data_IF_598990415900
#
_entry.id   IF_598990415900
#
_cell.length_a   1.000
_cell.length_b   1.000
_cell.length_c   1.000
_cell.angle_alpha   90.00
_cell.angle_beta   90.00
_cell.angle_gamma   90.00
#
_symmetry.space_group_name_H-M   'P 1'
#
loop_
_entity.id
_entity.type
_entity.pdbx_description
1 polymer ?
#
# COMPACT_ATOMS: atom_id res chain seq x y z
N UNK A 1 27.66 13.50 26.31
CA UNK A 1 26.98 14.79 26.24
C UNK A 1 25.65 14.91 26.10
N UNK A 2 25.21 15.64 27.68
CA UNK A 2 23.75 15.62 27.68
C UNK A 2 23.14 17.02 27.44
N UNK A 3 22.19 16.82 26.99
CA UNK A 3 21.07 18.10 27.13
C UNK A 3 19.55 17.84 27.12
N UNK A 4 19.15 17.96 27.92
CA UNK A 4 17.45 17.78 29.35
C UNK A 4 16.32 18.03 28.55
N UNK A 5 15.54 17.34 28.32
CA UNK A 5 14.34 17.87 28.15
C UNK A 5 13.63 18.58 29.81
N UNK A 6 13.16 19.70 29.98
CA UNK A 6 11.48 20.40 30.54
C UNK A 6 11.83 21.86 30.28
N UNK A 7 11.15 22.67 29.74
CA UNK A 7 10.54 23.52 30.10
C UNK A 7 9.12 23.90 29.91
N UNK A 8 8.01 23.44 31.00
CA UNK A 8 6.99 24.07 30.51
C UNK A 8 6.77 25.67 30.97
N UNK A 9 5.84 26.51 30.28
CA UNK A 9 5.93 28.09 30.23
C UNK A 9 4.85 28.29 29.21
N UNK A 10 3.63 29.05 29.46
CA UNK A 10 2.65 29.62 29.12
C UNK A 10 2.86 30.94 28.18
N UNK A 11 1.65 31.27 27.01
CA UNK A 11 1.88 31.55 25.65
C UNK A 11 2.08 33.58 25.90
N UNK A 12 3.17 33.68 24.68
CA UNK A 12 2.95 35.39 24.63
C UNK A 12 2.19 35.54 23.35
N UNK A 13 0.96 36.64 24.10
CA UNK A 13 0.16 37.28 22.85
C UNK A 13 0.83 38.36 22.12
N UNK A 14 0.62 37.88 20.70
CA UNK A 14 1.48 39.31 20.18
C UNK A 14 -0.04 40.10 19.46
N UNK A 15 -0.39 41.02 19.92
CA UNK A 15 -1.49 41.60 19.41
C UNK A 15 -0.63 43.13 17.97
N UNK A 16 -1.30 42.97 16.84
CA UNK A 16 -0.91 43.44 15.96
C UNK A 16 -0.83 44.91 16.17
N UNK A 17 0.37 45.77 15.95
CA UNK A 17 0.39 47.45 15.87
C UNK A 17 -0.29 47.81 14.63
N UNK A 18 -1.66 48.49 14.53
CA UNK A 18 -1.98 49.54 13.83
C UNK A 18 -0.91 50.52 13.68
N UNK A 19 -0.74 51.38 12.52
CA UNK A 19 -0.14 52.68 12.40
C UNK A 19 -0.62 52.71 11.00
N UNK A 20 -2.38 53.65 11.19
CA UNK A 20 -2.71 54.74 10.17
C UNK A 20 -1.66 56.44 10.54
N UNK A 21 -1.37 56.98 9.69
CA UNK A 21 -1.36 58.53 9.61
C UNK A 21 -0.93 58.80 7.80
N UNK A 22 -2.27 59.27 7.81
CA UNK A 22 -2.38 60.04 6.24
C UNK A 22 -1.76 61.63 6.14
N UNK A 23 -1.46 62.29 5.56
CA UNK A 23 -1.39 63.42 4.76
C UNK A 23 -0.53 63.54 3.66
N UNK A 24 -1.15 63.89 2.42
CA UNK A 24 -0.69 64.39 1.17
C UNK A 24 -0.63 65.83 1.13
N UNK A 25 -0.56 66.89 0.32
CA UNK A 25 -0.14 66.66 -1.00
C UNK A 25 0.92 67.57 -1.79
N UNK A 26 1.37 67.26 -3.15
CA UNK A 26 1.07 68.93 -4.27
C UNK A 26 1.85 67.93 -5.25
N UNK A 27 1.49 68.52 -6.29
CA UNK A 27 2.01 68.19 -8.37
C UNK A 27 3.14 67.78 -8.87
N UNK A 28 3.16 67.63 -9.99
CA UNK A 28 2.48 67.42 -11.30
C UNK A 28 3.13 66.42 -12.02
N UNK A 29 2.73 66.47 -13.44
CA UNK A 29 2.26 65.11 -14.39
C UNK A 29 3.33 64.97 -15.13
N UNK A 30 3.39 63.92 -15.90
CA UNK A 30 3.98 63.28 -17.24
C UNK A 30 3.31 62.23 -17.62
N UNK A 31 2.02 62.87 -18.32
CA UNK A 31 1.71 61.71 -19.55
C UNK A 31 2.79 60.84 -20.42
N UNK A 32 1.92 59.82 -20.83
CA UNK A 32 2.52 59.02 -22.26
C UNK A 32 1.64 58.03 -22.79
N UNK A 33 1.09 58.23 -24.07
CA UNK A 33 0.07 57.22 -24.66
C UNK A 33 0.28 55.53 -25.15
N UNK A 34 -0.73 55.15 -25.48
CA UNK A 34 -0.51 53.84 -26.35
C UNK A 34 0.01 54.03 -27.69
N UNK A 35 0.41 53.15 -28.07
CA UNK A 35 -0.15 53.16 -29.34
C UNK A 35 0.57 51.70 -29.63
N UNK A 36 -0.96 50.82 -30.73
CA UNK A 36 -0.62 49.84 -31.89
C UNK A 36 0.27 49.61 -32.36
N UNK A 37 0.95 48.46 -32.79
CA UNK A 37 1.44 48.24 -34.60
C UNK A 37 0.85 46.86 -34.97
N UNK A 38 -0.08 47.23 -35.91
CA UNK A 38 -0.59 45.91 -37.07
C UNK A 38 0.63 46.46 -38.24
N UNK A 39 0.34 44.97 -39.14
CA UNK A 39 0.73 44.83 -40.41
C UNK A 39 2.03 43.88 -40.86
N UNK A 40 2.35 43.04 -41.42
CA UNK A 40 1.69 42.02 -42.32
C UNK A 40 2.23 41.61 -43.44
N UNK A 41 1.94 40.67 -44.47
CA UNK A 41 2.88 39.93 -44.97
C UNK A 41 3.73 40.46 -46.39
N UNK A 42 4.86 39.84 -46.58
CA UNK A 42 4.78 39.16 -47.79
C UNK A 42 6.32 38.55 -48.41
N UNK A 43 6.29 37.61 -49.32
CA UNK A 43 6.88 37.48 -50.77
C UNK A 43 8.37 36.85 -50.72
N UNK A 44 7.84 35.71 -51.63
CA UNK A 44 9.13 35.29 -52.53
C UNK A 44 10.49 34.13 -52.43
N UNK A 45 10.94 33.64 -53.08
CA UNK A 45 11.75 33.08 -53.86
C UNK A 45 12.46 31.60 -53.77
N UNK A 46 12.26 30.95 -54.66
CA UNK A 46 12.49 29.84 -55.32
C UNK A 46 13.81 29.02 -55.74
N UNK A 47 14.66 28.11 -55.71
CA UNK A 47 15.52 26.89 -56.18
C UNK A 47 16.82 26.88 -55.35
N UNK A 48 16.69 25.36 -55.06
CA UNK A 48 17.78 24.29 -55.95
C UNK A 48 19.29 24.34 -55.09
N UNK A 49 19.68 23.31 -54.35
CA UNK A 49 20.24 22.47 -55.10
C UNK A 49 20.83 20.78 -53.95
N UNK A 50 20.69 19.91 -54.68
CA UNK A 50 21.11 18.69 -54.13
C UNK A 50 22.83 18.21 -54.29
N UNK A 51 23.01 18.01 -52.95
CA UNK A 51 24.02 16.60 -52.81
C UNK A 51 23.80 15.24 -52.91
N UNK A 52 24.59 14.19 -52.98
CA UNK A 52 24.33 12.96 -52.92
C UNK A 52 25.60 12.33 -52.35
N UNK A 53 25.08 11.08 -51.53
CA UNK A 53 26.66 10.06 -51.62
C UNK A 53 25.34 8.54 -50.33
N UNK A 54 25.04 7.74 -51.23
CA UNK A 54 25.91 6.40 -50.87
C UNK A 54 26.04 5.75 -49.88
N UNK A 55 25.14 4.96 -48.93
CA UNK A 55 24.95 3.34 -49.37
C UNK A 55 26.31 2.57 -48.40
N UNK A 56 25.49 1.54 -47.47
CA UNK A 56 25.84 -0.20 -47.57
C UNK A 56 24.81 -0.41 -46.82
N UNK A 57 24.26 -1.75 -47.44
CA UNK A 57 23.72 -2.61 -46.59
C UNK A 57 24.82 -3.73 -45.35
N UNK A 58 23.90 -4.33 -44.87
CA UNK A 58 23.70 -5.49 -45.03
C UNK A 58 22.46 -6.47 -43.78
N UNK A 59 21.96 -7.21 -44.83
CA UNK A 59 20.60 -7.93 -44.81
C UNK A 59 21.45 -9.48 -43.36
N UNK A 60 20.03 -10.06 -42.93
CA UNK A 60 19.95 -11.73 -42.71
C UNK A 60 18.88 -11.75 -42.17
N UNK A 61 17.56 -11.96 -43.60
CA UNK A 61 16.59 -12.62 -43.60
C UNK A 61 16.59 -14.66 -43.38
N UNK A 62 16.44 -15.09 -42.95
CA UNK A 62 15.75 -16.36 -43.25
C UNK A 62 14.02 -16.60 -42.93
N UNK A 63 14.07 -17.25 -44.05
CA UNK A 63 12.52 -17.27 -44.47
C UNK A 63 11.98 -18.28 -44.37
N UNK A 64 11.03 -18.75 -44.22
CA UNK A 64 10.28 -20.16 -44.83
C UNK A 64 9.11 -19.52 -44.76
N UNK A 65 8.46 -19.99 -45.96
CA UNK A 65 7.27 -19.99 -46.74
C UNK A 65 6.78 -20.91 -47.43
N UNK A 66 6.03 -21.62 -46.80
CA UNK A 66 4.73 -22.24 -48.22
C UNK A 66 3.51 -22.35 -47.71
N UNK A 67 2.94 -22.33 -49.28
CA UNK A 67 1.60 -21.31 -49.87
C UNK A 67 1.37 -22.73 -50.51
N UNK A 68 0.56 -23.19 -49.59
CA UNK A 68 -0.41 -24.25 -50.56
C UNK A 68 -1.98 -23.49 -50.26
N UNK A 69 -2.47 -23.57 -51.58
CA UNK A 69 -3.66 -23.23 -52.14
C UNK A 69 -4.97 -23.93 -51.83
N UNK A 70 -5.78 -23.46 -50.93
CA UNK A 70 -7.64 -23.93 -51.14
C UNK A 70 -8.22 -22.81 -50.60
N UNK A 71 -9.27 -22.79 -51.54
CA UNK A 71 -10.59 -21.53 -51.22
C UNK A 71 -11.04 -22.40 -49.94
N UNK A 72 -12.43 -21.38 -49.30
CA UNK A 72 -13.21 -21.55 -48.38
C UNK A 72 -13.96 -21.89 -48.56
N UNK A 73 -14.13 -23.05 -47.19
CA UNK A 73 -15.85 -23.74 -46.77
C UNK A 73 -15.91 -22.92 -45.40
N UNK A 74 -17.02 -22.62 -44.59
CA UNK A 74 -17.46 -22.25 -43.83
C UNK A 74 -16.98 -23.00 -42.39
N UNK A 75 -16.31 -22.24 -41.33
CA UNK A 75 -16.30 -22.80 -40.17
C UNK A 75 -16.33 -21.76 -39.27
N UNK A 76 -17.43 -21.05 -38.83
CA UNK A 76 -17.36 -19.63 -38.31
C UNK A 76 -17.15 -19.96 -36.60
N UNK A 77 -15.30 -18.96 -37.02
CA UNK A 77 -14.56 -19.31 -35.59
C UNK A 77 -14.95 -17.37 -35.13
N UNK A 78 -15.69 -17.44 -33.95
CA UNK A 78 -15.78 -16.12 -33.79
C UNK A 78 -14.59 -15.43 -33.49
N UNK A 79 -13.97 -14.65 -34.31
CA UNK A 79 -12.93 -13.59 -34.04
C UNK A 79 -13.66 -12.81 -32.49
N UNK A 80 -12.94 -13.02 -31.39
CA UNK A 80 -13.31 -11.87 -30.40
C UNK A 80 -12.18 -10.95 -31.06
N UNK A 81 -12.74 -10.17 -31.96
CA UNK A 81 -12.34 -9.01 -31.91
C UNK A 81 -11.86 -8.19 -30.67
N UNK A 82 -10.94 -7.32 -30.65
CA UNK A 82 -10.65 -6.78 -29.79
C UNK A 82 -11.50 -5.66 -29.75
N UNK A 83 -12.55 -5.30 -28.96
CA UNK A 83 -14.04 -4.63 -28.66
C UNK A 83 -12.69 -3.59 -28.10
N UNK A 84 -12.42 -2.61 -28.84
CA UNK A 84 -11.86 -1.17 -28.75
C UNK A 84 -13.14 -0.45 -27.66
N UNK A 85 -12.62 -0.92 -26.16
CA UNK A 85 -13.65 -0.48 -24.58
C UNK A 85 -13.62 1.01 -24.88
N UNK A 86 -14.90 1.52 -25.01
CA UNK A 86 -15.41 2.76 -25.70
C UNK A 86 -14.51 3.43 -24.18
N UNK A 87 -14.31 4.97 -24.06
CA UNK A 87 -13.36 5.24 -23.21
C UNK A 87 -15.05 6.33 -22.30
N UNK A 88 -15.88 5.64 -21.58
CA UNK A 88 -16.36 6.20 -21.21
C UNK A 88 -15.84 5.91 -19.67
N UNK A 89 -15.74 7.21 -19.16
CA UNK A 89 -15.50 7.40 -18.04
C UNK A 89 -16.57 7.29 -16.75
N UNK A 90 -16.22 6.08 -15.83
CA UNK A 90 -17.51 5.79 -14.82
C UNK A 90 -16.79 6.67 -13.45
N UNK A 91 -18.08 7.37 -13.19
CA UNK A 91 -18.26 8.18 -11.64
C UNK A 91 -19.49 7.65 -11.01
N UNK A 92 -18.63 7.53 -9.76
CA UNK A 92 -19.38 7.39 -8.52
C UNK A 92 -19.14 8.49 -7.00
N UNK A 93 -20.43 8.49 -6.97
CA UNK A 93 -20.32 9.49 -5.39
C UNK A 93 -20.56 8.23 -3.96
N UNK A 94 -19.82 8.25 -3.10
CA UNK A 94 -20.04 7.45 -2.34
C UNK A 94 -20.14 7.78 -1.18
N UNK A 95 -21.27 8.18 0.32
CA UNK A 95 -21.15 8.59 1.00
C UNK A 95 -20.17 8.14 1.97
N UNK A 96 -19.76 9.09 2.77
CA UNK A 96 -18.69 8.66 3.87
C UNK A 96 -18.77 9.28 5.17
N UNK A 97 -19.95 9.55 6.07
CA UNK A 97 -20.26 10.13 7.50
C UNK A 97 -21.23 11.00 6.71
N UNK A 98 -20.94 12.51 6.67
CA UNK A 98 -21.57 13.51 6.31
C UNK A 98 -21.18 14.02 4.89
N UNK A 99 -20.23 13.92 4.25
CA UNK A 99 -19.88 13.74 3.65
C UNK A 99 -19.14 12.78 2.13
N UNK A 100 -19.00 13.45 0.98
CA UNK A 100 -19.39 12.12 0.00
C UNK A 100 -18.10 12.18 -0.74
N UNK A 101 -17.26 11.26 -1.23
CA UNK A 101 -16.44 10.83 -1.72
C UNK A 101 -16.22 10.98 -3.38
N UNK A 102 -15.98 11.43 -4.20
CA UNK A 102 -15.99 10.80 -5.62
C UNK A 102 -15.05 9.83 -5.98
N UNK A 103 -15.76 8.69 -6.51
CA UNK A 103 -14.52 7.81 -7.52
C UNK A 103 -14.44 7.59 -8.79
N UNK A 104 -13.70 7.78 -9.23
CA UNK A 104 -13.23 7.91 -10.66
C UNK A 104 -13.05 6.77 -11.21
N UNK A 105 -13.05 6.18 -12.30
CA UNK A 105 -12.34 5.37 -13.44
C UNK A 105 -12.50 5.26 -15.05
N UNK A 106 -11.69 4.28 -15.74
CA UNK A 106 -11.48 4.40 -16.74
C UNK A 106 -11.14 5.16 -17.82
N UNK A 107 -11.17 6.49 -17.19
CA UNK A 107 -10.29 7.76 -18.44
C UNK A 107 -8.99 7.46 -18.06
N UNK A 108 -8.38 7.65 -16.90
CA UNK A 108 -6.68 7.90 -16.72
C UNK A 108 -6.31 6.27 -15.90
N UNK A 109 -4.65 6.06 -17.00
CA UNK A 109 -4.01 4.81 -16.17
C UNK A 109 -4.69 3.16 -16.87
N UNK A 110 -5.36 3.59 -17.87
CA UNK A 110 -5.82 2.54 -18.79
C UNK A 110 -5.09 0.90 -18.78
N UNK A 111 -3.73 1.29 -19.44
CA UNK A 111 -2.72 0.14 -19.07
C UNK A 111 -2.46 -0.03 -17.62
N UNK A 112 -2.79 0.12 -16.85
CA UNK A 112 -2.53 -0.08 -15.55
C UNK A 112 -3.47 -1.50 -15.38
N UNK A 113 -3.73 -2.23 -14.36
CA UNK A 113 -4.20 -3.49 -14.07
C UNK A 113 -5.51 -2.88 -13.43
N UNK A 114 -5.30 -2.27 -12.30
CA UNK A 114 -6.29 -1.31 -11.92
C UNK A 114 -5.87 0.78 -11.94
N UNK A 115 -7.34 1.41 -12.20
CA UNK A 115 -6.74 2.81 -11.73
C UNK A 115 -7.60 3.37 -11.30
N UNK A 116 -7.79 4.49 -10.09
CA UNK A 116 -8.63 5.22 -9.34
C UNK A 116 -8.51 6.22 -9.19
N UNK A 117 -8.99 7.19 -9.79
CA UNK A 117 -8.65 8.61 -9.21
C UNK A 117 -9.96 8.97 -7.33
N UNK A 118 -9.68 9.05 -6.52
CA UNK A 118 -10.69 9.71 -5.24
C UNK A 118 -10.54 11.14 -4.91
N UNK A 119 -11.79 11.60 -4.91
CA UNK A 119 -11.39 12.95 -4.84
C UNK A 119 -12.56 13.16 -2.82
N UNK A 120 -11.84 13.95 -2.45
CA UNK A 120 -12.51 14.33 -0.94
C UNK A 120 -12.62 15.72 -0.66
N UNK A 121 -13.66 16.43 -0.92
CA UNK A 121 -13.01 17.91 -0.87
C UNK A 121 -12.34 18.33 -2.29
N UNK A 122 -11.24 19.16 -2.21
CA UNK A 122 -10.37 19.20 -2.99
C UNK A 122 -9.26 18.49 -2.75
N UNK A 123 -8.97 17.69 -1.89
CA UNK A 123 -7.81 16.82 -2.17
C UNK A 123 -7.84 15.53 -2.75
N UNK A 124 -7.17 15.16 -3.84
CA UNK A 124 -7.32 14.31 -4.88
C UNK A 124 -5.98 12.75 -4.77
N UNK A 125 -6.25 11.82 -4.22
CA UNK A 125 -5.26 10.98 -4.42
C UNK A 125 -5.93 10.15 -6.20
N UNK A 126 -4.53 9.66 -6.98
CA UNK A 126 -4.75 8.75 -7.70
C UNK A 126 -3.88 7.69 -7.49
N UNK A 127 -4.37 6.12 -7.16
CA UNK A 127 -4.10 5.42 -7.36
C UNK A 127 -4.10 4.38 -7.61
N UNK A 128 -2.63 3.29 -8.63
CA UNK A 128 -2.81 2.05 -9.75
C UNK A 128 -1.86 1.04 -8.88
N UNK A 129 -2.98 0.10 -9.41
CA UNK A 129 -2.25 -1.84 -9.07
C UNK A 129 -2.08 -1.88 -10.65
N UNK A 130 -0.58 -2.29 -10.59
CA UNK A 130 0.18 -3.23 -12.12
C UNK A 130 0.43 -4.49 -11.60
N UNK A 131 0.19 -5.64 -12.40
CA UNK A 131 0.51 -6.65 -12.23
C UNK A 131 1.45 -7.38 -13.34
N UNK A 132 2.54 -7.97 -12.60
CA UNK A 132 3.60 -8.66 -13.59
C UNK A 132 2.91 -9.59 -14.29
N UNK A 133 3.14 -10.36 -15.53
CA UNK A 133 2.77 -11.28 -16.79
C UNK A 133 3.07 -12.28 -16.42
N UNK A 134 4.41 -11.97 -15.68
CA UNK A 134 5.29 -13.51 -15.06
C UNK A 134 5.38 -13.53 -13.85
N UNK A 135 4.95 -14.20 -12.97
CA UNK A 135 5.13 -14.73 -11.32
C UNK A 135 6.52 -14.82 -11.18
N UNK A 136 6.57 -14.12 -10.24
CA UNK A 136 8.26 -14.32 -9.49
C UNK A 136 8.42 -15.74 -9.51
N UNK A 137 9.07 -16.52 -9.91
CA UNK A 137 9.82 -17.80 -9.79
C UNK A 137 10.91 -18.20 -9.37
N UNK A 138 12.50 -18.74 -8.69
CA UNK A 138 10.98 -19.27 -7.39
C UNK A 138 10.85 -17.81 -6.58
N UNK A 139 9.14 -18.15 -5.99
CA UNK A 139 9.01 -17.72 -4.86
C UNK A 139 7.73 -18.26 -4.12
N UNK A 140 8.21 -17.92 -2.57
CA UNK A 140 8.01 -18.92 -1.80
C UNK A 140 6.47 -18.19 -0.67
N UNK A 141 6.72 -16.37 -1.39
CA UNK A 141 5.90 -15.50 -0.93
C UNK A 141 4.80 -14.82 -2.06
N UNK A 142 3.44 -13.54 -1.34
CA UNK A 142 3.33 -13.12 -2.07
C UNK A 142 4.17 -11.67 -2.71
N UNK A 143 4.86 -11.00 -3.78
CA UNK A 143 5.35 -10.13 -3.67
C UNK A 143 4.53 -9.22 -4.05
N UNK A 144 4.55 -8.20 -2.80
CA UNK A 144 3.31 -7.14 -2.73
C UNK A 144 3.85 -5.24 -2.30
N UNK A 145 4.24 -4.75 -2.79
CA UNK A 145 4.94 -3.60 -2.81
C UNK A 145 3.44 -2.32 -3.07
N UNK A 146 3.92 -1.62 -2.04
CA UNK A 146 2.69 -0.23 -1.87
C UNK A 146 3.81 0.80 -1.71
N UNK A 147 3.52 1.74 -2.61
CA UNK A 147 4.13 2.93 -2.45
C UNK A 147 3.25 4.49 -2.51
N UNK A 148 3.21 4.90 -1.53
CA UNK A 148 2.36 6.02 -1.10
C UNK A 148 3.44 7.55 -1.23
N UNK A 149 3.06 8.62 -1.99
CA UNK A 149 4.17 9.44 -2.16
C UNK A 149 3.27 10.92 -2.26
N UNK A 150 3.13 11.82 -2.02
CA UNK A 150 2.82 13.18 -1.70
C UNK A 150 3.64 14.28 -2.99
N UNK A 151 2.83 14.99 -3.94
CA UNK A 151 3.44 15.75 -4.56
C UNK A 151 3.80 17.00 -3.88
N UNK A 152 4.82 17.83 -4.35
CA UNK A 152 4.69 19.37 -3.99
C UNK A 152 3.74 19.66 -4.35
N UNK A 153 3.43 19.71 -5.66
CA UNK A 153 2.48 19.84 -6.65
C UNK A 153 1.16 20.17 -6.58
N UNK A 154 0.86 19.06 -5.51
CA UNK A 154 -0.48 18.77 -4.87
C UNK A 154 -0.27 19.86 -4.15
N UNK A 155 -0.02 20.84 -3.21
CA UNK A 155 -0.02 21.68 -1.90
C UNK A 155 0.02 23.63 -2.92
N UNK A 156 0.61 22.88 -4.21
CA UNK A 156 1.20 24.09 -4.68
C UNK A 156 2.21 24.65 -4.78
N UNK A 157 3.36 23.92 -4.07
CA UNK A 157 4.70 24.58 -3.89
C UNK A 157 5.59 23.67 -4.54
N UNK A 158 6.82 24.37 -4.74
CA UNK A 158 8.36 23.78 -5.29
C UNK A 158 9.04 23.44 -4.05
N UNK A 159 9.80 22.03 -4.32
CA UNK A 159 10.22 21.57 -3.41
C UNK A 159 11.29 22.60 -2.77
N UNK A 160 11.83 22.15 -1.30
CA UNK A 160 12.56 23.42 -0.74
C UNK A 160 14.20 22.74 -0.90
N UNK A 161 14.44 21.44 -1.33
CA UNK A 161 15.70 20.99 -1.28
C UNK A 161 16.89 21.26 -2.46
N UNK A 162 17.90 20.70 -2.48
CA UNK A 162 19.05 21.69 -3.48
C UNK A 162 18.25 20.60 -5.10
N UNK A 163 18.10 19.57 -4.93
CA UNK A 163 17.33 18.96 -6.12
C UNK A 163 16.11 19.24 -6.77
N UNK A 164 15.41 20.29 -6.58
CA UNK A 164 14.26 20.95 -6.66
C UNK A 164 13.65 19.32 -7.48
N UNK A 165 13.30 18.18 -6.89
CA UNK A 165 12.67 17.22 -7.00
C UNK A 165 12.09 16.86 -5.84
N UNK A 166 11.04 15.93 -6.30
CA UNK A 166 10.38 14.60 -4.69
C UNK A 166 11.44 14.27 -4.90
N UNK A 167 12.59 12.97 -3.08
CA UNK A 167 13.56 12.45 -3.28
C UNK A 167 13.03 11.51 -2.90
N UNK A 168 13.65 10.88 -1.66
CA UNK A 168 13.50 9.91 -1.02
C UNK A 168 12.07 10.12 -0.34
N UNK A 169 11.35 8.60 -0.24
CA UNK A 169 9.93 8.59 0.76
C UNK A 169 9.94 9.42 2.44
N UNK A 170 9.33 10.22 2.60
CA UNK A 170 9.61 10.28 4.16
C UNK A 170 9.47 9.41 5.03
N UNK A 171 9.45 9.62 6.84
CA UNK A 171 8.67 8.87 7.50
C UNK A 171 7.52 8.23 7.33
N UNK A 172 6.95 10.12 7.35
CA UNK A 172 4.91 9.51 7.17
C UNK A 172 4.46 9.24 6.19
N UNK A 173 5.13 9.60 5.18
CA UNK A 173 5.04 8.53 3.51
C UNK A 173 4.86 6.98 3.70
N UNK A 174 6.23 6.72 4.41
CA UNK A 174 6.30 5.04 4.36
C UNK A 174 5.19 4.52 5.68
N UNK A 175 4.72 5.40 6.88
CA UNK A 175 3.94 4.89 7.42
C UNK A 175 2.23 4.91 7.32
N UNK A 176 2.30 6.10 5.81
CA UNK A 176 0.79 5.37 4.98
C UNK A 176 1.04 4.14 4.27
N UNK A 177 2.37 3.89 3.79
CA UNK A 177 2.12 2.90 2.77
C UNK A 177 2.20 1.55 3.70
N UNK A 178 2.56 1.24 4.95
CA UNK A 178 2.08 0.35 6.16
C UNK A 178 0.81 0.59 6.17
N UNK A 179 -0.30 1.91 6.44
CA UNK A 179 -1.47 1.62 6.65
C UNK A 179 -2.21 1.00 5.43
N UNK A 180 -1.69 1.22 4.22
CA UNK A 180 -2.38 0.65 2.93
C UNK A 180 -2.41 -0.46 2.90
N UNK A 181 -1.17 -1.21 2.97
CA UNK A 181 -0.35 -3.02 3.20
C UNK A 181 -1.53 -3.98 3.65
N UNK A 182 -0.94 -3.22 5.37
CA UNK A 182 -1.52 -3.74 6.26
C UNK A 182 -3.24 -4.44 6.03
N UNK A 183 -4.20 -3.82 5.97
CA UNK A 183 -5.59 -4.34 5.43
C UNK A 183 -5.46 -5.16 4.34
N UNK A 184 -4.66 -4.82 3.17
CA UNK A 184 -4.31 -5.14 1.68
C UNK A 184 -4.25 -7.06 1.59
N UNK A 185 -3.14 -7.48 2.05
CA UNK A 185 -2.21 -8.35 2.59
C UNK A 185 -2.99 -9.67 3.01
N UNK A 186 -4.06 -9.52 3.77
CA UNK A 186 -4.57 -10.54 4.36
C UNK A 186 -6.02 -10.94 3.62
N UNK A 187 -6.19 -10.02 2.38
CA UNK A 187 -7.00 -10.43 1.41
C UNK A 187 -6.85 -11.08 0.03
N UNK A 188 -5.33 -11.03 0.42
CA UNK A 188 -4.71 -11.82 -0.95
C UNK A 188 -4.83 -13.42 -0.67
N UNK A 189 -5.39 -14.08 -1.95
CA UNK A 189 -5.74 -15.27 -1.98
C UNK A 189 -4.34 -16.08 -1.89
N UNK A 190 -4.17 -17.31 -1.20
CA UNK A 190 -2.43 -18.12 -1.24
C UNK A 190 -2.45 -18.93 -2.56
N UNK A 191 -1.26 -18.95 -2.73
CA UNK A 191 -0.83 -19.28 -4.25
C UNK A 191 -1.19 -18.81 -5.25
N UNK A 192 -0.81 -17.46 -4.92
CA UNK A 192 -0.64 -16.42 -5.86
C UNK A 192 0.71 -15.42 -6.11
N UNK A 193 1.65 -15.89 -6.85
CA UNK A 193 3.14 -15.34 -6.93
C UNK A 193 2.92 -14.19 -7.66
N UNK A 194 2.44 -13.58 -8.52
CA UNK A 194 2.78 -12.46 -9.45
C UNK A 194 3.14 -11.40 -8.52
N UNK A 195 4.35 -10.77 -8.52
CA UNK A 195 4.44 -9.18 -7.98
C UNK A 195 3.27 -8.22 -8.96
N UNK A 196 3.08 -7.70 -7.44
CA UNK A 196 1.78 -6.48 -7.12
C UNK A 196 2.36 -5.30 -6.98
N UNK A 197 2.43 -4.24 -7.75
CA UNK A 197 2.55 -2.93 -6.77
C UNK A 197 1.32 -2.25 -6.95
N UNK A 198 1.42 -1.68 -5.94
CA UNK A 198 0.43 -0.18 -5.60
C UNK A 198 1.17 0.91 -5.50
N UNK A 199 1.24 1.52 -6.54
CA UNK A 199 1.30 3.23 -6.35
C UNK A 199 0.20 4.20 -5.98
N UNK A 200 0.10 5.29 -5.42
CA UNK A 200 -0.70 6.18 -5.12
C UNK A 200 -0.31 7.28 -4.60
N UNK A 201 -0.41 8.58 -5.57
CA UNK A 201 -0.10 9.56 -5.44
C UNK A 201 -0.62 10.71 -4.84
N UNK A 202 -0.72 11.80 -4.33
CA UNK A 202 -1.51 13.05 -3.96
C UNK A 202 -1.46 13.78 -4.87
N UNK A 203 -2.12 13.90 -5.76
CA UNK A 203 -2.40 14.91 -6.29
C UNK A 203 -2.87 16.40 -6.55
N UNK A 204 -3.45 16.68 -5.68
CA UNK A 204 -4.23 18.09 -5.04
C UNK A 204 -4.28 17.65 -3.88
N UNK A 205 -4.24 18.88 -2.40
CA UNK A 205 -4.30 18.73 -1.73
C UNK A 205 -4.96 19.91 -0.68
N UNK A 206 -5.73 20.51 0.01
CA UNK A 206 -6.49 21.15 0.53
C UNK A 206 -6.60 21.43 1.43
N UNK A 207 -5.62 20.90 2.46
CA UNK A 207 -5.10 20.96 3.21
C UNK A 207 -6.46 20.87 4.72
N UNK A 208 -7.12 20.88 4.22
CA UNK A 208 -8.14 20.59 5.43
C UNK A 208 -9.00 18.53 5.64
N UNK A 209 -8.94 18.53 4.49
CA UNK A 209 -8.49 16.45 4.56
C UNK A 209 -7.34 16.13 4.44
N UNK A 210 -7.41 15.13 5.33
CA UNK A 210 -6.51 14.42 5.75
C UNK A 210 -6.50 12.89 4.46
N UNK A 211 -5.19 13.16 3.61
CA UNK A 211 -5.00 12.47 2.81
C UNK A 211 -5.16 10.23 3.00
N UNK A 212 -4.89 10.44 4.17
CA UNK A 212 -4.23 8.87 4.56
C UNK A 212 -5.18 7.82 4.86
N UNK A 213 -6.64 8.22 5.19
CA UNK A 213 -7.67 7.69 5.11
C UNK A 213 -8.48 7.38 3.85
N UNK A 214 -8.53 7.91 3.03
CA UNK A 214 -9.05 8.09 1.43
C UNK A 214 -7.58 7.15 0.86
N UNK A 215 -6.43 7.36 0.74
CA UNK A 215 -5.34 6.41 0.18
C UNK A 215 -5.87 5.40 0.39
N UNK A 216 -5.66 4.93 1.76
CA UNK A 216 -6.29 3.16 1.98
C UNK A 216 -7.30 2.98 1.16
N UNK A 217 -8.20 3.80 1.16
CA UNK A 217 -9.89 3.41 0.58
C UNK A 217 -9.36 3.38 -0.95
N UNK A 218 -8.68 4.09 -1.70
CA UNK A 218 -8.35 3.97 -3.10
C UNK A 218 -7.64 2.65 -3.47
N UNK A 219 -6.60 2.42 -2.57
CA UNK A 219 -5.85 1.39 -2.91
C UNK A 219 -6.55 0.01 -2.93
N UNK A 220 -7.46 0.31 -2.00
CA UNK A 220 -9.05 -0.46 -1.56
C UNK A 220 -9.53 -1.04 -3.31
N UNK A 221 -9.91 0.41 -3.64
CA UNK A 221 -11.08 0.25 -4.81
C UNK A 221 -10.03 -0.32 -6.14
N UNK A 222 -8.48 0.82 -6.21
CA UNK A 222 -8.09 -0.02 -7.36
C UNK A 222 -7.91 -1.47 -7.50
N UNK A 223 -7.30 -1.89 -6.08
CA UNK A 223 -7.06 -3.31 -6.16
C UNK A 223 -8.25 -4.17 -6.53
N UNK A 224 -9.83 -3.85 -6.18
CA UNK A 224 -10.88 -4.29 -6.55
C UNK A 224 -11.03 -4.35 -7.79
N UNK A 225 -11.18 -3.25 -8.54
CA UNK A 225 -10.79 -3.23 -10.13
C UNK A 225 -10.02 -4.20 -10.89
N UNK A 226 -9.06 -4.36 -10.45
CA UNK A 226 -7.92 -4.79 -11.27
C UNK A 226 -8.20 -6.52 -10.89
N UNK A 227 -7.43 -7.37 -11.96
CA UNK A 227 -7.87 -8.40 -12.21
C UNK A 227 -6.51 -9.41 -11.24
N UNK A 228 -5.98 -8.89 -9.69
CA UNK A 228 -5.72 -9.41 -8.94
C UNK A 228 -6.52 -10.15 -7.96
N UNK A 229 -6.22 -11.15 -7.45
CA UNK A 229 -7.70 -12.55 -7.16
C UNK A 229 -7.23 -12.00 -5.40
N UNK A 230 -7.82 -10.60 -5.29
CA UNK A 230 -8.60 -10.07 -4.04
C UNK A 230 -9.89 -10.91 -3.49
N UNK A 231 -10.06 -10.83 -2.15
CA UNK A 231 -11.13 -12.17 -1.62
C UNK A 231 -12.53 -10.84 -1.79
N UNK A 232 -11.76 -9.94 -0.98
CA UNK A 232 -12.86 -8.81 -1.07
C UNK A 232 -12.49 -7.10 -1.10
N UNK A 233 -13.67 -6.54 -1.02
CA UNK A 233 -13.44 -5.34 -1.08
C UNK A 233 -12.98 -4.26 0.03
N UNK A 234 -11.74 -3.52 -0.05
CA UNK A 234 -11.48 -3.34 1.46
C UNK A 234 -11.50 -1.24 1.38
N UNK A 235 -12.02 -1.00 2.59
CA UNK A 235 -11.76 0.72 2.21
C UNK A 235 -11.58 1.06 3.76
N UNK A 236 -10.99 2.32 3.89
CA UNK A 236 -10.18 2.61 5.16
C UNK A 236 -11.04 4.14 6.06
N UNK A 237 -11.30 4.49 7.10
CA UNK A 237 -11.89 5.59 7.46
C UNK A 237 -11.27 6.12 8.81
N UNK A 238 -11.29 7.39 9.11
CA UNK A 238 -10.79 7.84 10.34
C UNK A 238 -11.76 7.86 11.54
N UNK A 239 -11.78 7.93 12.53
CA UNK A 239 -12.65 8.17 13.44
C UNK A 239 -12.26 9.22 14.46
N UNK A 240 -13.10 10.77 14.69
CA UNK A 240 -12.44 11.19 15.83
C UNK A 240 -13.86 11.52 16.62
N UNK A 241 -13.02 11.44 18.08
CA UNK A 241 -14.41 12.02 19.07
C UNK A 241 -13.99 13.41 19.59
N UNK A 242 -15.42 14.35 19.15
CA UNK A 242 -15.15 15.59 19.62
C UNK A 242 -16.70 15.66 20.25
N UNK A 243 -15.84 16.54 21.93
CA UNK A 243 -17.11 16.43 23.12
C UNK A 243 -17.20 14.65 23.05
N UNK A 244 -18.79 14.13 23.11
CA UNK A 244 -19.38 13.15 23.60
C UNK A 244 -19.63 12.72 22.13
N UNK A 245 -19.28 13.05 20.73
CA UNK A 245 -19.84 13.08 19.39
C UNK A 245 -18.29 11.95 18.31
N UNK A 246 -18.97 10.74 18.17
CA UNK A 246 -17.93 10.47 16.61
C UNK A 246 -17.88 11.02 15.48
N UNK A 247 -17.07 11.37 14.68
CA UNK A 247 -17.06 12.08 13.38
C UNK A 247 -16.44 11.11 12.69
N UNK A 248 -17.10 10.77 11.74
CA UNK A 248 -16.11 10.03 10.56
C UNK A 248 -15.45 10.84 9.50
N UNK A 249 -14.20 10.44 9.00
CA UNK A 249 -13.36 11.32 8.27
C UNK A 249 -13.43 12.74 8.76
N UNK A 250 -13.06 12.93 9.78
CA UNK A 250 -12.48 14.36 10.97
C UNK A 250 -11.65 15.23 9.99
N UNK A 251 -11.78 16.67 9.74
CA UNK A 251 -10.93 17.11 9.22
C UNK A 251 -9.97 17.38 9.92
N UNK A 252 -8.71 18.23 9.38
CA UNK A 252 -7.66 18.15 10.37
C UNK A 252 -8.02 19.76 11.64
N UNK A 253 -9.21 20.76 11.11
CA UNK A 253 -9.01 21.15 12.46
C UNK A 253 -10.28 20.50 13.57
N UNK A 254 -11.13 19.97 13.22
CA UNK A 254 -11.87 19.07 13.94
C UNK A 254 -11.31 17.72 14.64
N UNK A 255 -9.89 17.78 14.05
CA UNK A 255 -8.76 16.73 15.01
C UNK A 255 -7.84 17.46 15.94
N UNK A 256 -7.83 18.49 16.03
CA UNK A 256 -6.80 19.43 16.78
C UNK A 256 -7.76 19.21 18.28
N UNK A 257 -9.12 18.97 17.96
CA UNK A 257 -10.38 19.56 19.03
C UNK A 257 -10.47 17.64 19.72
N UNK A 258 -9.95 16.57 18.71
CA UNK A 258 -10.34 15.05 19.19
C UNK A 258 -9.45 14.47 20.56
N UNK A 259 -10.57 13.81 21.05
CA UNK A 259 -9.49 12.63 22.09
C UNK A 259 -9.65 11.41 21.35
N UNK A 260 -10.02 11.52 20.06
CA UNK A 260 -9.21 9.83 19.92
C UNK A 260 -9.28 10.04 18.17
N UNK A 261 -8.30 9.64 17.92
CA UNK A 261 -7.20 9.31 16.14
C UNK A 261 -7.45 7.87 15.98
N UNK A 262 -8.19 7.52 15.39
CA UNK A 262 -8.25 5.87 15.13
C UNK A 262 -8.51 5.53 13.53
N UNK A 263 -7.44 5.27 12.87
CA UNK A 263 -7.76 4.92 11.92
C UNK A 263 -8.22 3.33 11.54
N UNK A 264 -9.23 2.96 10.99
CA UNK A 264 -9.82 1.37 10.81
C UNK A 264 -9.68 1.25 9.04
N UNK A 265 -9.24 -0.15 8.75
CA UNK A 265 -9.79 -0.39 7.60
C UNK A 265 -10.52 -1.82 7.60
N UNK A 266 -10.99 -2.49 6.94
CA UNK A 266 -11.42 -3.50 6.98
C UNK A 266 -12.63 -3.65 5.54
N UNK A 267 -13.01 -4.75 5.55
CA UNK A 267 -14.57 -4.94 4.46
C UNK A 267 -15.36 -4.79 5.07
N UNK A 268 -16.56 -5.65 4.33
CA UNK A 268 -17.79 -5.49 4.30
C UNK A 268 -18.13 -5.99 5.87
N UNK A 269 -17.62 -7.33 6.10
CA UNK A 269 -18.10 -7.99 6.99
C UNK A 269 -16.85 -7.86 8.11
N UNK A 270 -15.69 -8.08 8.25
CA UNK A 270 -14.87 -8.15 8.75
C UNK A 270 -13.91 -6.38 9.00
N UNK A 271 -13.17 -5.84 10.28
CA UNK A 271 -12.30 -5.16 10.56
C UNK A 271 -11.02 -5.84 10.35
N UNK A 272 -9.73 -5.38 9.44
CA UNK A 272 -8.59 -6.06 9.34
C UNK A 272 -7.15 -5.19 9.98
N UNK A 273 -7.39 -3.83 9.99
CA UNK A 273 -6.84 -3.37 10.65
C UNK A 273 -6.61 -2.03 11.23
N UNK A 274 -6.62 -2.09 12.51
CA UNK A 274 -6.77 -0.21 13.35
C UNK A 274 -5.35 -0.02 13.70
N UNK A 275 -5.56 1.39 13.34
CA UNK A 275 -4.09 2.34 13.92
C UNK A 275 -4.82 3.51 15.22
N UNK A 276 -4.16 3.88 15.66
CA UNK A 276 -4.87 5.05 16.83
C UNK A 276 -4.00 5.31 18.06
N UNK A 277 -4.50 6.69 18.44
CA UNK A 277 -4.14 6.95 19.91
C UNK A 277 -5.58 7.41 20.43
N UNK A 278 -5.66 7.71 21.97
CA UNK A 278 -6.59 8.54 22.15
C UNK A 278 -6.15 8.78 23.69
N UNK A 279 -6.52 10.02 24.27
CA UNK A 279 -6.57 10.78 25.72
C UNK A 279 -7.30 9.99 26.69
N UNK A 280 -6.69 8.22 27.31
CA UNK A 280 -7.23 7.91 28.35
C UNK A 280 -8.62 7.84 28.21
N UNK A 281 -9.33 6.95 26.97
CA UNK A 281 -10.36 6.79 27.30
C UNK A 281 -10.89 5.69 27.27
N UNK A 282 -12.35 5.42 27.90
CA UNK A 282 -12.67 3.99 28.53
C UNK A 282 -12.79 2.90 27.69
N UNK A 283 -12.40 1.56 27.85
CA UNK A 283 -12.71 0.47 26.40
C UNK A 283 -14.02 0.95 26.13
N UNK A 284 -15.10 0.91 26.62
CA UNK A 284 -16.34 0.56 25.99
C UNK A 284 -16.23 1.81 24.79
N UNK A 285 -16.11 3.25 25.09
CA UNK A 285 -15.66 4.09 24.35
C UNK A 285 -15.26 3.63 23.09
N UNK A 286 -14.31 3.56 23.18
CA UNK A 286 -13.09 3.00 21.99
C UNK A 286 -14.10 1.49 21.57
N UNK A 287 -14.32 0.12 22.03
CA UNK A 287 -15.46 -0.22 21.53
C UNK A 287 -16.81 0.24 20.26
N UNK A 288 -17.12 1.32 21.02
CA UNK A 288 -18.39 1.87 20.17
C UNK A 288 -17.65 3.34 18.99
N UNK A 289 -16.54 3.69 18.97
CA UNK A 289 -16.17 4.39 17.64
C UNK A 289 -15.60 3.07 16.55
N UNK A 290 -14.85 2.01 17.32
CA UNK A 290 -14.70 0.85 16.42
C UNK A 290 -15.81 0.64 15.40
N UNK A 291 -17.34 0.31 16.01
CA UNK A 291 -18.26 0.14 15.41
C UNK A 291 -18.90 1.15 14.81
N UNK A 292 -18.98 2.65 14.62
CA UNK A 292 -19.00 3.44 13.90
C UNK A 292 -18.30 3.46 12.41
N UNK A 293 -16.84 2.86 12.86
CA UNK A 293 -15.83 2.81 12.03
C UNK A 293 -16.35 1.96 11.05
N UNK A 294 -16.43 0.92 11.57
CA UNK A 294 -16.83 -0.59 10.73
C UNK A 294 -18.45 -0.10 10.14
N UNK A 295 -18.96 0.61 10.20
CA UNK A 295 -20.60 0.87 9.39
C UNK A 295 -20.14 1.96 8.58
N UNK A 296 -19.41 2.58 8.83
CA UNK A 296 -18.72 3.85 7.50
C UNK A 296 -18.16 2.88 6.44
N UNK A 297 -17.24 2.16 7.28
CA UNK A 297 -16.27 1.04 5.64
C UNK A 297 -17.14 0.41 5.11
N UNK A 298 -18.45 -0.52 5.42
CA UNK A 298 -19.48 -1.41 5.09
C UNK A 298 -20.03 -0.37 4.21
N UNK A 299 -20.39 0.87 4.60
CA UNK A 299 -21.29 1.60 3.52
C UNK A 299 -20.41 1.98 2.11
N UNK A 300 -19.44 2.21 2.18
CA UNK A 300 -17.99 2.76 1.49
C UNK A 300 -18.14 1.07 0.47
N UNK A 301 -18.15 -0.19 1.24
CA UNK A 301 -17.73 -1.39 0.51
C UNK A 301 -18.73 -1.75 -0.16
N UNK A 302 -19.97 -1.69 -0.03
CA UNK A 302 -21.34 -1.41 -0.99
C UNK A 302 -21.37 -0.92 -2.30
N UNK A 303 -21.20 -0.02 -2.08
CA UNK A 303 -20.58 1.07 -2.90
C UNK A 303 -19.71 0.31 -3.83
N UNK A 304 -18.65 0.47 -3.70
CA UNK A 304 -17.39 -0.04 -4.89
C UNK A 304 -18.05 -1.28 -4.71
N UNK A 305 -18.59 -2.24 -4.22
CA UNK A 305 -18.96 -4.00 -5.54
C UNK A 305 -19.87 -3.60 -6.25
N UNK A 306 -20.19 -2.52 -6.03
CA UNK A 306 -21.21 -2.21 -6.80
C UNK A 306 -20.68 -1.72 -8.10
N UNK A 307 -20.06 -1.09 -7.80
CA UNK A 307 -18.81 -0.49 -9.24
C UNK A 307 -17.67 -0.94 -9.87
N UNK A 308 -17.44 -2.12 -8.59
CA UNK A 308 -16.83 -3.47 -9.49
C UNK A 308 -17.60 -4.26 -10.50
N UNK A 309 -18.77 -4.45 -10.18
CA UNK A 309 -19.28 -5.59 -10.64
C UNK A 309 -19.94 -4.47 -12.28
N UNK A 310 -19.62 -3.52 -12.51
CA UNK A 310 -19.97 -2.56 -13.40
C UNK A 310 -18.71 -2.51 -14.26
N UNK A 311 -17.19 -2.35 -13.95
CA UNK A 311 -16.03 -1.66 -15.01
C UNK A 311 -15.01 -2.59 -14.17
N UNK A 312 -15.51 -3.52 -13.36
CA UNK A 312 -14.00 -4.44 -12.95
C UNK A 312 -13.47 -5.35 -13.77
N UNK A 313 -12.24 -5.52 -13.70
CA UNK A 313 -11.33 -7.00 -14.09
C UNK A 313 -12.07 -8.38 -13.92
N UNK A 314 -12.16 -9.25 -14.65
CA UNK A 314 -12.12 -10.46 -14.52
C UNK A 314 -10.59 -11.06 -13.73
N UNK A 315 -11.18 -11.53 -12.75
CA UNK A 315 -9.99 -12.47 -11.32
C UNK A 315 -8.90 -13.02 -12.30
N UNK A 316 -7.78 -12.89 -11.83
CA UNK A 316 -6.83 -13.85 -12.07
C UNK A 316 -7.05 -15.37 -11.47
N UNK A 317 -7.61 -16.25 -11.19
CA UNK A 317 -7.84 -17.33 -10.82
C UNK A 317 -7.02 -18.71 -10.95
N UNK A 318 -6.70 -18.43 -12.08
CA UNK A 318 -6.42 -19.89 -12.79
C UNK A 318 -4.75 -19.45 -12.69
N UNK A 319 -4.20 -17.99 -11.94
CA UNK A 319 -3.44 -18.62 -11.57
C UNK A 319 -2.66 -18.92 -10.68
N UNK A 320 -3.39 -19.05 -9.68
CA UNK A 320 -3.57 -19.38 -8.15
C UNK A 320 -2.85 -21.10 -8.14
N UNK A 321 -1.45 -21.29 -7.78
CA UNK A 321 -0.80 -22.58 -7.75
C UNK A 321 -0.60 -22.83 -6.18
N UNK A 322 -1.75 -23.78 -5.99
CA UNK A 322 -1.75 -24.47 -4.78
C UNK A 322 -1.10 -26.06 -4.91
N UNK A 323 -0.46 -26.50 -3.95
CA UNK A 323 0.11 -27.88 -3.35
C UNK A 323 -0.92 -28.93 -3.85
N UNK A 324 -1.34 -30.41 -4.66
CA UNK A 324 -2.51 -31.05 -4.79
C UNK A 324 -2.99 -31.65 -3.14
N UNK A 325 -3.76 -31.72 -3.25
CA UNK A 325 -4.27 -32.42 -1.39
C UNK A 325 -4.10 -33.64 -0.74
N UNK A 326 -3.56 -34.48 -1.87
CA UNK A 326 -2.93 -35.85 -1.91
C UNK A 326 -1.50 -35.43 -0.91
N UNK A 327 -0.66 -34.50 -1.27
CA UNK A 327 0.40 -34.13 -0.88
C UNK A 327 0.56 -33.72 0.93
N UNK A 328 -0.59 -33.24 1.19
CA UNK A 328 -0.79 -32.92 2.64
C UNK A 328 -0.95 -34.21 3.42
N UNK A 329 -1.72 -35.09 2.87
CA UNK A 329 -2.36 -36.42 3.11
C UNK A 329 -0.97 -37.12 3.45
N UNK A 330 -0.04 -36.99 3.10
CA UNK A 330 1.06 -38.24 2.84
C UNK A 330 1.88 -37.24 3.79
N UNK A 331 2.26 -36.06 4.07
CA UNK A 331 2.72 -35.29 4.80
C UNK A 331 2.77 -35.66 6.49
N UNK A 332 1.19 -35.18 6.19
CA UNK A 332 0.50 -35.92 7.81
C UNK A 332 0.78 -36.83 8.37
N UNK A 333 0.85 -38.39 7.11
CA UNK A 333 1.53 -39.51 7.61
C UNK A 333 2.49 -39.81 7.66
N UNK A 334 3.64 -38.94 7.00
CA UNK A 334 4.92 -39.11 7.48
C UNK A 334 5.53 -38.65 9.38
N UNK A 335 4.92 -37.73 9.00
CA UNK A 335 5.91 -36.52 9.90
C UNK A 335 4.72 -35.92 10.68
N UNK A 336 3.61 -36.52 11.29
CA UNK A 336 2.25 -35.80 11.86
C UNK A 336 2.36 -36.33 13.41
N UNK A 337 3.20 -37.32 13.83
CA UNK A 337 3.19 -37.49 15.16
C UNK A 337 4.11 -37.24 15.88
N UNK A 338 5.44 -36.95 15.01
CA UNK A 338 6.81 -36.48 15.02
C UNK A 338 7.07 -35.32 15.48
N UNK A 339 6.01 -34.20 14.52
CA UNK A 339 6.08 -33.04 14.59
C UNK A 339 4.90 -32.65 15.78
N UNK A 340 4.33 -33.49 16.57
CA UNK A 340 3.63 -33.02 17.62
C UNK A 340 4.82 -33.02 18.97
N UNK A 341 5.54 -34.12 18.51
CA UNK A 341 6.40 -34.24 19.74
C UNK A 341 7.64 -33.17 20.07
N UNK A 342 7.73 -32.52 18.91
CA UNK A 342 9.03 -31.57 18.39
C UNK A 342 8.06 -30.18 18.67
N UNK A 343 6.91 -30.04 18.80
CA UNK A 343 6.22 -28.86 18.83
C UNK A 343 5.99 -28.33 20.90
N UNK A 344 5.87 -29.59 20.98
CA UNK A 344 5.79 -30.11 22.82
C UNK A 344 7.34 -29.08 23.26
N UNK A 345 8.18 -28.93 22.70
CA UNK A 345 9.67 -28.80 23.14
C UNK A 345 9.55 -27.00 23.26
N UNK A 346 9.47 -27.29 24.93
CA UNK A 346 9.44 -25.09 25.27
C UNK A 346 10.43 -24.22 24.80
N UNK A 347 11.63 -24.60 24.80
CA UNK A 347 12.86 -23.81 24.38
C UNK A 347 12.91 -23.50 22.92
N UNK A 348 12.95 -22.48 22.57
CA UNK A 348 13.02 -22.11 21.24
C UNK A 348 14.27 -22.68 20.34
N UNK A 349 15.48 -22.47 21.16
CA UNK A 349 16.70 -22.88 20.13
C UNK A 349 16.61 -24.53 19.92
N UNK A 350 16.04 -25.22 21.16
CA UNK A 350 16.20 -26.88 20.30
C UNK A 350 15.00 -27.74 19.67
N UNK A 351 13.79 -26.31 19.87
CA UNK A 351 12.73 -26.85 19.09
C UNK A 351 12.77 -26.52 17.41
N UNK A 352 14.31 -24.82 17.11
CA UNK A 352 13.93 -25.08 15.83
C UNK A 352 14.92 -26.13 15.60
N UNK A 353 15.57 -26.30 16.11
CA UNK A 353 17.15 -27.19 15.74
C UNK A 353 16.24 -28.37 15.24
N UNK A 354 15.29 -29.06 15.72
CA UNK A 354 14.44 -30.49 16.26
C UNK A 354 13.28 -30.34 14.27
N UNK A 355 12.82 -29.06 14.64
CA UNK A 355 11.79 -28.68 13.49
C UNK A 355 12.85 -29.03 11.81
N UNK A 356 13.91 -28.01 12.13
CA UNK A 356 15.12 -28.11 10.84
C UNK A 356 15.15 -29.55 10.00
N UNK A 357 15.34 -30.34 11.66
CA UNK A 357 15.72 -31.88 11.15
C UNK A 357 14.68 -32.63 10.69
N UNK A 358 13.63 -32.59 11.55
CA UNK A 358 12.09 -33.81 10.74
C UNK A 358 11.89 -32.99 9.15
N UNK A 359 12.01 -31.57 8.76
CA UNK A 359 12.50 -30.78 7.63
C UNK A 359 13.13 -31.44 6.36
N UNK A 360 14.15 -31.40 6.90
CA UNK A 360 15.08 -32.70 6.00
C UNK A 360 14.82 -33.82 6.00
N UNK A 361 14.22 -34.43 7.05
CA UNK A 361 13.78 -36.14 6.95
C UNK A 361 12.72 -36.22 5.80
N UNK A 362 11.76 -35.20 6.22
CA UNK A 362 10.17 -35.33 5.38
C UNK A 362 10.79 -35.38 4.09
N UNK A 363 11.51 -34.08 3.51
CA UNK A 363 12.04 -34.06 2.16
C UNK A 363 13.00 -35.06 1.17
N UNK A 364 13.63 -35.75 1.98
CA UNK A 364 14.46 -36.81 1.72
C UNK A 364 13.37 -37.70 0.86
N UNK A 365 12.13 -38.42 2.24
CA UNK A 365 11.54 -39.07 1.35
C UNK A 365 10.92 -38.82 0.39
N UNK A 366 10.33 -37.53 0.66
CA UNK A 366 9.59 -37.16 -0.02
C UNK A 366 10.54 -37.25 -1.69
N UNK A 367 11.43 -37.11 -2.01
CA UNK A 367 12.77 -36.86 -2.89
C UNK A 367 12.56 -38.81 -3.15
N UNK A 368 12.96 -39.28 -2.34
CA UNK A 368 13.20 -40.95 -2.43
C UNK A 368 11.94 -41.60 -3.23
N UNK A 369 10.70 -41.14 -2.95
CA UNK A 369 9.39 -41.39 -3.37
C UNK A 369 9.39 -40.77 -4.75
N UNK A 370 9.93 -39.57 -5.24
CA UNK A 370 9.87 -39.42 -6.42
C UNK A 370 8.84 -37.93 -6.99
N UNK A 371 8.44 -37.72 -5.55
CA UNK A 371 7.29 -36.48 -6.10
C UNK A 371 7.82 -35.36 -6.19
N UNK A 372 9.38 -35.35 -5.84
CA UNK A 372 10.29 -33.91 -6.01
C UNK A 372 11.51 -33.62 -7.01
N UNK A 373 11.59 -33.11 -7.69
CA UNK A 373 12.74 -33.01 -8.89
C UNK A 373 14.26 -32.19 -8.33
N UNK A 374 14.59 -32.28 -7.97
CA UNK A 374 16.27 -31.57 -7.27
C UNK A 374 16.20 -30.87 -8.57
N UNK A 375 15.73 -30.11 -8.78
CA UNK A 375 15.90 -28.79 -9.26
C UNK A 375 15.36 -27.65 -8.97
N UNK A 376 16.63 -27.12 -7.59
CA UNK A 376 16.56 -25.56 -7.55
C UNK A 376 16.47 -25.94 -6.06
N UNK A 377 17.43 -26.00 -5.15
CA UNK A 377 17.89 -25.89 -4.11
C UNK A 377 16.61 -24.38 -3.45
N UNK A 378 15.73 -24.55 -2.70
CA UNK A 378 15.42 -23.35 -1.60
C UNK A 378 15.99 -22.41 -1.11
N UNK A 379 16.01 -21.06 -1.44
CA UNK A 379 17.14 -19.91 -0.99
C UNK A 379 17.21 -20.18 1.08
N UNK A 380 18.43 -20.22 0.90
CA UNK A 380 19.30 -19.80 1.98
C UNK A 380 18.86 -19.49 3.69
N UNK A 381 18.95 -21.13 4.04
CA UNK A 381 18.60 -20.84 5.86
C UNK A 381 19.88 -20.14 5.88
N UNK A 382 19.75 -18.86 6.35
CA UNK A 382 20.48 -18.16 7.37
C UNK A 382 21.23 -18.91 8.37
N UNK A 383 22.64 -19.37 8.01
CA UNK A 383 23.24 -19.92 9.17
C UNK A 383 23.97 -18.98 10.26
N UNK A 384 22.83 -18.87 11.39
CA UNK A 384 23.82 -18.53 12.39
C UNK A 384 24.48 -19.13 13.19
N UNK A 385 26.12 -19.13 13.31
CA UNK A 385 26.80 -20.37 13.71
C UNK A 385 26.40 -19.89 15.85
N UNK A 386 25.58 -20.90 16.08
CA UNK A 386 25.84 -20.66 17.48
C UNK A 386 25.79 -22.08 18.39
N UNK A 387 26.71 -21.55 19.42
CA UNK A 387 28.23 -22.24 20.18
C UNK A 387 26.89 -23.54 21.20
N UNK A 388 27.71 -24.32 20.73
CA UNK A 388 27.63 -25.85 21.87
C UNK A 388 27.36 -25.39 23.50
N UNK A 389 26.14 -25.65 23.79
CA UNK A 389 25.30 -25.09 24.63
C UNK A 389 25.21 -26.73 25.33
N UNK A 390 26.01 -27.26 26.14
CA UNK A 390 25.41 -28.67 26.88
C UNK A 390 24.15 -29.11 26.96
N UNK A 391 23.83 -30.28 26.88
CA UNK A 391 22.23 -30.89 26.64
C UNK A 391 21.94 -30.74 28.37
N UNK A 392 21.22 -29.79 28.71
CA UNK A 392 19.87 -29.88 29.68
C UNK A 392 18.97 -30.32 29.11
N UNK A 393 18.49 -31.68 29.98
CA UNK A 393 17.54 -32.39 29.65
C UNK A 393 16.43 -31.98 29.44
N UNK A 394 15.64 -32.29 28.39
CA UNK A 394 14.01 -32.17 27.37
C UNK A 394 13.35 -32.21 28.46
N UNK A 395 12.86 -31.37 28.51
CA UNK A 395 11.21 -31.18 29.19
C UNK A 395 9.90 -31.57 28.24
N UNK A 396 9.43 -32.60 28.25
CA UNK A 396 8.31 -32.52 26.75
C UNK A 396 7.17 -32.67 27.59
N UNK A 397 6.24 -31.25 27.24
CA UNK A 397 4.91 -31.25 27.27
C UNK A 397 3.76 -31.98 27.15
N UNK A 398 2.90 -32.37 27.70
CA UNK A 398 2.42 -33.36 26.92
C UNK A 398 0.66 -32.70 26.32
N UNK A 399 0.24 -33.60 25.08
CA UNK A 399 -0.31 -33.06 24.51
C UNK A 399 -1.95 -32.31 25.55
N UNK A 400 -2.34 -31.36 25.06
CA UNK A 400 -4.06 -30.71 25.25
C UNK A 400 -3.21 -29.57 26.73
N UNK A 401 -1.97 -29.59 26.88
CA UNK A 401 -1.38 -28.27 27.59
C UNK A 401 -1.34 -27.43 26.44
N UNK A 402 -2.47 -26.60 26.33
CA UNK A 402 -2.16 -25.13 25.56
C UNK A 402 -1.02 -24.63 25.75
N UNK A 403 -0.40 -24.28 24.77
CA UNK A 403 0.85 -23.00 25.10
C UNK A 403 0.11 -22.05 25.73
N UNK A 404 -0.46 -21.95 27.21
CA UNK A 404 -0.76 -20.92 27.65
C UNK A 404 0.32 -19.99 28.06
N UNK A 405 0.50 -19.35 27.26
CA UNK A 405 0.46 -18.24 27.31
C UNK A 405 -0.12 -17.11 27.88
N UNK A 406 -1.13 -17.85 29.20
CA UNK A 406 -2.11 -17.64 29.49
C UNK A 406 -2.05 -17.74 31.16
N UNK A 407 -2.03 -16.18 31.47
CA UNK A 407 -2.18 -15.00 32.89
C UNK A 407 -1.01 -14.75 33.51
N UNK A 408 0.21 -15.68 33.17
CA UNK A 408 1.43 -14.98 34.07
C UNK A 408 2.09 -14.00 33.36
N UNK A 409 1.38 -12.56 33.37
CA UNK A 409 2.82 -11.51 32.82
C UNK A 409 3.92 -11.99 33.28
N UNK A 410 5.03 -12.16 32.13
CA UNK A 410 6.41 -12.57 32.56
C UNK A 410 6.91 -11.54 33.38
N UNK A 411 7.46 -12.02 35.04
CA UNK A 411 7.93 -10.93 35.69
C UNK A 411 8.94 -10.36 35.20
N UNK A 412 8.97 -8.61 34.44
CA UNK A 412 9.75 -8.02 33.88
C UNK A 412 10.51 -7.71 35.12
N UNK A 413 11.51 -7.71 35.10
CA UNK A 413 12.50 -7.50 36.51
C UNK A 413 12.93 -5.99 35.69
N UNK A 414 12.45 -5.16 36.70
CA UNK A 414 12.52 -3.64 36.30
C UNK A 414 13.94 -3.41 36.73
N UNK A 415 15.20 -3.57 35.95
CA UNK A 415 16.50 -3.31 36.28
C UNK A 415 16.35 -1.25 36.66
N UNK A 416 16.63 -1.24 37.55
CA UNK A 416 16.57 0.51 37.78
C UNK A 416 17.26 1.00 37.52
N UNK A 417 17.38 2.13 36.78
CA UNK A 417 18.30 2.87 35.80
C UNK A 417 19.48 2.97 37.26
N UNK A 418 21.03 2.80 36.52
CA UNK A 418 21.91 3.10 37.52
C UNK A 418 21.58 4.99 37.83
N UNK A 419 21.75 5.33 38.06
CA UNK A 419 21.87 7.33 38.66
C UNK A 419 23.24 7.21 38.49
N UNK A 420 23.97 7.39 37.28
CA UNK A 420 25.53 8.16 37.15
C UNK A 420 25.51 9.22 37.40
N UNK A 421 24.89 10.06 37.87
CA UNK A 421 24.99 11.41 38.61
C UNK A 421 24.65 11.60 39.89
N UNK A 422 24.93 10.85 40.84
CA UNK A 422 25.19 11.75 41.98
C UNK A 422 26.55 11.34 42.99
N UNK A 423 27.21 11.51 42.61
CA UNK A 423 28.51 12.43 43.50
C UNK A 423 29.50 13.14 42.47
N UNK A 424 29.01 14.54 42.00
CA UNK A 424 29.76 15.41 41.73
C UNK A 424 29.93 16.63 43.33
N UNK A 425 30.41 16.25 44.26
CA UNK A 425 30.60 17.00 45.27
C UNK A 425 31.60 18.23 45.01
N UNK A 426 31.26 19.17 44.82
CA UNK A 426 32.02 20.75 44.51
C UNK A 426 32.31 20.68 46.17
N UNK A 427 33.87 20.36 46.05
CA UNK A 427 34.64 21.49 46.90
C UNK A 427 35.62 22.06 46.56
#
# INVERSE_FOLDING_TARGET
MLANPSFHGRPLQFVPTVRNELCRPSACPLQLHSRSYQFLASSLGDKRKRIRRRSISRSFKTQFSVRASAEPQDLSVWAVGSAGVQASPFSVRIPVGDRHITVETGLIGRQASGAVTVTDGETIIYTTVCLADVPSEPSDFFPLSVHYQERFSAAGRTSGGFFKREGRTKDHEVLICRLIDRPLRPTMLKGFYHETQVLSWVLSYDGLHPPDALAVTAAGIAMALSEVPSSEVIAGVRIGLIGDKFIVNPTIQEMENSKLDLLLAGTNNAILMIEGYCDFLPEDKLLEAVEVGQDAVRGICKEVEALVQKCGKPKMLDAIKLPPKELYKLVEEISGNELVEVLQIKNKIPRRKALSSLEENVISILSEKGYISTMEAFGSTETLPDLLEEDEDEEVVVDGEVDEGDVHIKPVARKTVPLVLSRLNLY
#
